data_IF_661249624995
#
_entry.id   IF_661249624995
#
_cell.length_a   1.000
_cell.length_b   1.000
_cell.length_c   1.000
_cell.angle_alpha   90.00
_cell.angle_beta   90.00
_cell.angle_gamma   90.00
#
_symmetry.space_group_name_H-M   'P 1'
#
loop_
_entity.id
_entity.type
_entity.pdbx_description
1 polymer ?
#
# COMPACT_ATOMS: atom_id res chain seq x y z
N UNK A 1 0.25 61.79 -13.13
CA UNK A 1 -0.58 60.78 -13.87
C UNK A 1 -0.09 59.77 -13.34
N UNK A 2 -1.17 58.81 -12.94
CA UNK A 2 -1.36 57.25 -12.56
C UNK A 2 -1.39 56.60 -13.71
N UNK A 3 -0.58 55.61 -14.27
CA UNK A 3 -0.89 54.42 -14.80
C UNK A 3 -1.49 53.61 -14.04
N UNK A 4 -3.05 53.41 -14.57
CA UNK A 4 -3.62 51.97 -14.62
C UNK A 4 -3.16 50.84 -15.23
N UNK A 5 -2.31 50.00 -14.23
CA UNK A 5 -1.83 48.78 -14.53
C UNK A 5 -3.07 47.60 -14.96
N UNK A 6 -3.21 47.25 -16.32
CA UNK A 6 -4.58 46.37 -17.17
C UNK A 6 -4.05 45.11 -16.08
N UNK A 7 -5.23 44.97 -14.98
CA UNK A 7 -5.19 43.83 -14.35
C UNK A 7 -5.44 42.17 -15.43
N UNK A 8 -5.44 42.76 -16.44
CA UNK A 8 -5.11 41.13 -17.24
C UNK A 8 -4.14 40.66 -17.79
N UNK A 9 -2.92 42.03 -17.60
CA UNK A 9 -1.45 41.56 -17.86
C UNK A 9 -0.47 41.32 -16.72
N UNK A 10 -1.33 41.54 -15.62
CA UNK A 10 -0.82 40.91 -14.06
C UNK A 10 -1.23 39.75 -14.06
N UNK A 11 -2.46 38.64 -14.43
CA UNK A 11 -2.96 37.75 -14.52
C UNK A 11 -1.78 36.46 -15.58
N UNK A 12 -2.30 37.36 -16.83
CA UNK A 12 -1.18 36.46 -18.00
C UNK A 12 0.31 36.54 -17.74
N UNK A 13 0.50 37.09 -16.85
CA UNK A 13 2.39 37.03 -16.15
C UNK A 13 2.54 35.93 -15.28
N UNK A 14 1.19 35.24 -14.45
CA UNK A 14 1.49 34.59 -13.22
C UNK A 14 1.53 33.27 -13.99
N UNK A 15 2.87 32.58 -13.26
CA UNK A 15 3.30 31.10 -13.68
C UNK A 15 2.43 30.69 -13.07
N UNK A 16 1.28 29.90 -14.26
CA UNK A 16 0.38 28.93 -13.37
C UNK A 16 1.18 27.93 -12.93
N UNK A 17 0.94 27.22 -11.54
CA UNK A 17 1.17 26.18 -10.79
C UNK A 17 0.95 25.01 -12.10
N UNK A 18 2.01 24.01 -12.78
CA UNK A 18 1.91 22.90 -13.63
C UNK A 18 0.93 22.30 -12.62
N UNK A 19 0.08 21.68 -13.14
CA UNK A 19 -1.22 20.79 -12.80
C UNK A 19 -0.73 19.71 -12.17
N UNK A 20 -0.61 19.66 -11.19
CA UNK A 20 0.17 18.33 -10.41
C UNK A 20 -0.46 17.02 -10.60
N UNK A 21 -0.21 16.14 -11.55
CA UNK A 21 -0.51 15.48 -11.94
C UNK A 21 -2.09 14.17 -10.99
N UNK A 22 -3.01 13.87 -10.90
CA UNK A 22 -3.37 13.25 -9.71
C UNK A 22 -3.40 12.67 -9.33
N UNK A 23 -2.68 12.69 -7.95
CA UNK A 23 -1.55 11.68 -7.16
C UNK A 23 -2.34 10.70 -6.92
N UNK A 24 -2.32 9.15 -7.45
CA UNK A 24 -3.17 8.18 -7.44
C UNK A 24 -2.82 7.88 -5.55
N UNK A 25 -3.77 7.36 -5.05
CA UNK A 25 -3.87 7.30 -3.43
C UNK A 25 -3.30 6.04 -3.38
N UNK A 26 -2.57 5.33 -2.90
CA UNK A 26 -1.87 4.24 -3.41
C UNK A 26 -2.53 2.75 -2.06
N UNK A 27 -3.35 3.14 -0.84
CA UNK A 27 -4.66 2.76 -0.96
C UNK A 27 -5.24 2.03 -1.92
N UNK A 28 -6.06 2.49 -3.41
CA UNK A 28 -6.69 2.29 -4.33
C UNK A 28 -6.04 1.85 -5.04
N UNK A 29 -5.00 0.92 -4.74
CA UNK A 29 -3.61 0.18 -5.38
C UNK A 29 -4.29 -1.84 -4.86
N UNK A 30 -4.58 -1.47 -3.67
CA UNK A 30 -4.98 -2.43 -2.49
C UNK A 30 -6.44 -2.99 -3.03
N UNK A 31 -6.86 -4.55 -3.37
CA UNK A 31 -7.75 -5.36 -3.41
C UNK A 31 -8.86 -4.84 -2.74
N UNK A 32 -10.22 -4.61 -3.01
CA UNK A 32 -11.55 -4.02 -2.94
C UNK A 32 -12.11 -5.19 -2.03
N UNK A 33 -12.25 -3.85 -1.25
CA UNK A 33 -13.04 -4.94 0.24
C UNK A 33 -14.70 -4.58 0.17
N UNK A 34 -15.61 -5.56 0.68
CA UNK A 34 -16.73 -5.37 1.32
C UNK A 34 -16.64 -3.68 2.10
N UNK A 35 -17.81 -2.69 1.97
CA UNK A 35 -17.96 -1.73 2.74
C UNK A 35 -18.16 -1.59 4.38
N UNK A 36 -18.34 -2.98 5.06
CA UNK A 36 -18.20 -3.30 6.48
C UNK A 36 -16.92 -3.14 6.91
N UNK A 37 -16.22 -3.55 5.95
CA UNK A 37 -14.52 -3.79 6.07
C UNK A 37 -13.69 -2.57 5.94
N UNK A 38 -13.95 -1.58 4.86
CA UNK A 38 -13.42 -0.33 4.40
C UNK A 38 -14.00 0.22 5.76
N UNK A 39 -14.98 0.67 6.26
CA UNK A 39 -15.07 1.46 7.65
C UNK A 39 -14.22 1.35 8.33
N UNK A 40 -13.53 0.01 8.48
CA UNK A 40 -12.60 -0.24 9.74
C UNK A 40 -11.08 0.33 9.37
N UNK A 41 -11.12 0.17 7.84
CA UNK A 41 -9.73 0.35 7.23
C UNK A 41 -9.15 1.06 6.70
N UNK A 42 -10.05 2.00 6.07
CA UNK A 42 -9.96 3.36 6.07
C UNK A 42 -9.07 4.73 6.60
N UNK A 43 -8.76 3.71 7.91
CA UNK A 43 -8.45 5.18 8.90
C UNK A 43 -6.82 4.95 9.01
N UNK A 44 -6.25 3.90 8.08
CA UNK A 44 -5.20 3.22 8.33
C UNK A 44 -4.21 3.68 7.02
N UNK A 45 -2.95 5.01 7.39
CA UNK A 45 -2.31 5.49 6.47
C UNK A 45 -1.20 4.61 5.56
N UNK A 46 -1.17 5.26 4.45
CA UNK A 46 -0.51 4.44 3.62
C UNK A 46 0.97 3.60 3.61
N UNK A 47 1.56 4.42 4.92
CA UNK A 47 2.57 3.78 5.23
C UNK A 47 2.81 2.86 6.47
N UNK A 48 1.44 3.01 6.73
CA UNK A 48 1.70 2.02 8.27
C UNK A 48 0.80 0.27 7.59
N UNK A 49 0.85 0.20 6.00
CA UNK A 49 0.19 -1.04 5.42
C UNK A 49 1.73 -1.42 4.81
N UNK A 50 1.37 -3.13 5.27
CA UNK A 50 2.56 -3.94 5.35
C UNK A 50 1.84 -5.25 4.15
N UNK A 51 2.46 -5.23 3.09
CA UNK A 51 2.49 -6.13 1.86
C UNK A 51 3.23 -7.18 2.10
N UNK A 52 2.99 -8.48 2.92
CA UNK A 52 3.72 -10.11 2.94
C UNK A 52 3.47 -10.49 1.56
N UNK A 53 4.95 -11.03 1.01
CA UNK A 53 4.60 -11.76 0.05
C UNK A 53 4.61 -13.37 0.44
N UNK A 54 4.40 -14.27 0.32
CA UNK A 54 4.59 -15.49 1.23
C UNK A 54 4.41 -16.94 -0.04
N UNK A 55 5.38 -17.51 -0.56
CA UNK A 55 5.70 -18.58 -1.63
C UNK A 55 4.93 -19.57 -0.72
N UNK A 56 4.28 -19.67 0.14
CA UNK A 56 2.97 -20.91 0.61
C UNK A 56 1.36 -20.65 0.52
N UNK A 57 1.33 -19.48 0.42
CA UNK A 57 -0.24 -18.87 0.43
C UNK A 57 -0.99 -18.13 -0.46
N UNK A 58 -1.23 -19.60 -1.17
CA UNK A 58 -2.08 -19.06 -2.84
C UNK A 58 -3.60 -19.23 -2.78
N UNK A 59 -4.40 -17.62 -2.30
CA UNK A 59 -5.48 -17.67 -2.44
C UNK A 59 -6.06 -16.39 -2.12
N UNK A 60 -5.21 -15.76 -0.82
CA UNK A 60 -6.39 -15.08 0.03
C UNK A 60 -5.62 -13.56 0.48
N UNK A 61 -6.23 -12.61 -0.09
CA UNK A 61 -6.27 -11.21 0.59
C UNK A 61 -6.26 -11.22 2.00
N UNK A 62 -5.43 -11.54 3.30
CA UNK A 62 -5.53 -11.54 4.56
C UNK A 62 -5.16 -10.65 4.88
N UNK A 63 -6.32 -9.48 4.99
CA UNK A 63 -5.72 -8.21 5.86
C UNK A 63 -6.42 -8.19 7.26
N UNK A 64 -5.36 -7.76 8.03
CA UNK A 64 -5.19 -7.81 9.68
C UNK A 64 -4.87 -6.66 9.93
N UNK A 65 -5.74 -5.62 10.74
CA UNK A 65 -5.25 -4.52 11.49
C UNK A 65 -4.67 -5.51 12.82
N UNK A 66 -3.61 -4.84 13.11
CA UNK A 66 -3.21 -5.19 14.38
C UNK A 66 -3.20 -3.79 15.75
N UNK A 67 -4.19 -3.65 16.56
CA UNK A 67 -4.48 -3.19 17.50
C UNK A 67 -4.82 -4.13 18.51
N UNK A 68 -3.85 -4.36 19.60
CA UNK A 68 -3.73 -5.17 21.11
C UNK A 68 -4.18 -6.98 21.22
N UNK A 69 -3.67 -6.88 19.74
CA UNK A 69 -2.92 -8.58 20.51
C UNK A 69 -4.26 -9.08 19.12
N UNK A 70 -5.95 -8.68 18.96
CA UNK A 70 -6.81 -9.06 17.99
C UNK A 70 -6.66 -8.85 16.32
N UNK A 71 -6.57 -9.81 15.57
CA UNK A 71 -6.38 -9.63 14.60
C UNK A 71 -7.99 -10.19 13.73
N UNK A 72 -8.51 -9.12 13.07
CA UNK A 72 -9.81 -9.59 12.14
C UNK A 72 -8.90 -10.10 10.71
N UNK A 73 -9.80 -11.15 9.97
CA UNK A 73 -8.95 -11.59 8.72
C UNK A 73 -9.78 -11.00 7.70
N UNK A 74 -9.44 -10.75 6.62
CA UNK A 74 -10.54 -11.11 5.52
C UNK A 74 -9.84 -11.86 4.27
N UNK A 75 -10.87 -12.94 4.57
CA UNK A 75 -11.05 -13.65 3.23
C UNK A 75 -10.65 -13.68 1.83
N UNK A 76 -10.82 -14.09 0.89
CA UNK A 76 -10.26 -14.18 -0.14
C UNK A 76 -11.91 -14.55 -0.97
N UNK A 77 -12.86 -14.46 0.00
CA UNK A 77 -14.05 -14.69 -0.31
C UNK A 77 -15.38 -13.54 0.25
N UNK A 78 -14.76 -12.97 0.49
CA UNK A 78 -15.24 -11.90 1.65
C UNK A 78 -16.02 -11.85 2.95
N UNK A 79 -15.16 -13.21 3.26
CA UNK A 79 -15.89 -13.71 4.74
C UNK A 79 -14.83 -13.31 5.75
N UNK A 80 -15.09 -12.38 6.54
CA UNK A 80 -14.50 -12.07 7.99
C UNK A 80 -14.30 -13.18 8.83
N UNK A 81 -13.29 -12.95 9.62
CA UNK A 81 -12.51 -14.02 10.98
C UNK A 81 -11.96 -13.33 11.64
N UNK A 82 -12.42 -13.16 13.14
CA UNK A 82 -11.97 -12.67 13.84
C UNK A 82 -11.06 -14.14 14.64
N UNK A 83 -9.54 -13.76 15.08
CA UNK A 83 -8.56 -14.95 15.41
C UNK A 83 -7.77 -14.15 16.40
N UNK A 84 -7.77 -14.93 17.93
CA UNK A 84 -6.51 -14.53 18.27
C UNK A 84 -5.06 -14.53 18.17
N UNK A 85 -4.37 -13.44 17.68
CA UNK A 85 -2.67 -13.66 17.36
C UNK A 85 -1.85 -14.26 18.03
N UNK A 86 -1.26 -15.49 17.60
CA UNK A 86 -0.06 -15.84 18.39
C UNK A 86 0.71 -15.09 18.66
N UNK A 87 1.28 -14.79 19.83
CA UNK A 87 2.33 -13.99 20.21
C UNK A 87 3.51 -13.66 19.57
N UNK A 88 4.14 -14.77 18.90
CA UNK A 88 5.13 -14.95 17.63
C UNK A 88 5.21 -13.74 16.72
N UNK A 89 3.66 -14.04 16.27
CA UNK A 89 3.41 -12.94 14.86
C UNK A 89 2.56 -12.02 15.02
N UNK A 90 2.99 -10.85 16.49
CA UNK A 90 2.44 -9.72 16.66
C UNK A 90 3.30 -9.04 16.16
N UNK A 91 2.76 -8.12 15.36
CA UNK A 91 4.00 -6.47 14.63
C UNK A 91 4.04 -5.50 15.75
N UNK A 92 5.28 -5.29 16.03
CA UNK A 92 6.16 -4.25 16.82
C UNK A 92 4.56 -2.98 16.92
N UNK A 93 4.42 -2.93 15.90
CA UNK A 93 2.99 -1.43 15.58
C UNK A 93 2.55 -1.49 15.20
N UNK A 94 1.27 -0.77 15.31
CA UNK A 94 -0.23 -1.25 14.71
C UNK A 94 -0.16 -0.93 13.12
N UNK A 95 -0.66 -1.99 12.25
CA UNK A 95 -0.37 -1.94 10.99
C UNK A 95 -1.19 -2.56 10.46
N UNK A 96 -1.70 -2.84 9.01
CA UNK A 96 -2.39 -3.53 8.15
C UNK A 96 -1.62 -4.30 7.51
N UNK A 97 -1.09 -5.60 7.53
CA UNK A 97 -0.75 -6.62 6.59
C UNK A 97 -1.39 -6.92 5.74
N UNK A 98 -1.35 -7.13 4.56
CA UNK A 98 -1.95 -7.68 3.23
C UNK A 98 -1.03 -8.84 2.91
N UNK A 99 -1.54 -10.14 3.01
CA UNK A 99 -0.73 -11.35 2.40
C UNK A 99 -1.34 -11.39 1.05
N UNK A 100 -0.64 -11.28 -0.45
CA UNK A 100 -0.09 -11.15 -1.59
C UNK A 100 0.37 -12.09 -2.26
N UNK A 101 -0.03 -12.80 -3.83
CA UNK A 101 1.26 -13.33 -3.98
C UNK A 101 2.34 -12.33 -5.24
N UNK A 102 3.34 -12.90 -5.26
CA UNK A 102 4.40 -11.86 -5.94
C UNK A 102 4.23 -11.12 -6.83
N UNK A 103 3.46 -12.01 -7.98
CA UNK A 103 2.34 -11.12 -9.47
C UNK A 103 1.66 -9.90 -9.30
N UNK A 104 1.28 -9.83 -7.81
CA UNK A 104 0.26 -9.30 -6.83
C UNK A 104 0.75 -7.75 -6.54
N UNK A 105 2.14 -8.03 -5.73
CA UNK A 105 2.69 -6.88 -5.15
C UNK A 105 3.63 -6.72 -6.56
N UNK A 106 3.78 -7.47 -7.67
CA UNK A 106 4.62 -6.44 -8.71
C UNK A 106 3.70 -5.80 -9.35
N UNK A 107 2.52 -5.97 -9.50
CA UNK A 107 1.90 -5.16 -10.14
C UNK A 107 0.99 -3.85 -9.20
N UNK A 108 1.30 -3.72 -8.06
CA UNK A 108 1.04 -2.59 -7.08
C UNK A 108 2.81 -2.16 -7.31
N UNK A 109 3.79 -2.63 -7.42
CA UNK A 109 4.99 -1.82 -7.70
C UNK A 109 5.14 -1.21 -8.68
N UNK A 110 4.62 -1.73 -9.52
CA UNK A 110 4.46 -0.67 -11.22
C UNK A 110 3.96 0.68 -11.14
N UNK A 111 2.48 0.65 -10.45
CA UNK A 111 1.79 1.53 -9.95
C UNK A 111 2.64 2.44 -9.08
N UNK A 112 2.99 2.40 -8.07
CA UNK A 112 3.12 2.93 -6.62
C UNK A 112 4.63 2.11 -6.54
N UNK A 113 6.05 2.95 -6.23
CA UNK A 113 6.95 1.93 -5.79
C UNK A 113 6.65 1.29 -4.70
N UNK A 114 6.90 -0.09 -4.25
CA UNK A 114 7.36 -0.60 -3.16
C UNK A 114 8.80 -0.26 -3.16
N UNK A 115 8.60 -0.42 -1.37
CA UNK A 115 10.19 -0.33 -0.59
C UNK A 115 10.19 -1.77 0.73
N UNK A 116 11.33 -2.76 0.68
CA UNK A 116 11.47 -3.31 1.80
C UNK A 116 10.92 -2.39 3.39
N UNK A 117 10.50 -3.45 4.01
CA UNK A 117 9.98 -3.34 5.35
C UNK A 117 10.56 -3.77 5.94
N UNK A 118 10.31 -3.88 7.90
CA UNK A 118 10.76 -4.78 8.82
C UNK A 118 9.66 -5.56 8.50
N UNK A 119 9.75 -7.29 8.64
CA UNK A 119 9.11 -8.26 8.91
C UNK A 119 8.70 -8.57 10.04
N UNK A 120 7.88 -10.15 10.19
CA UNK A 120 7.54 -10.73 11.18
C UNK A 120 7.92 -12.09 11.29
N UNK A 121 8.96 -12.32 10.20
CA UNK A 121 8.97 -13.47 10.38
C UNK A 121 9.74 -14.08 8.63
N UNK A 122 8.76 -15.21 8.40
CA UNK A 122 9.17 -15.99 7.08
C UNK A 122 8.78 -15.50 5.54
N UNK A 123 8.46 -14.40 5.81
CA UNK A 123 7.65 -13.82 4.26
C UNK A 123 8.90 -12.41 4.20
N UNK A 124 9.00 -11.98 2.81
CA UNK A 124 8.93 -11.11 2.39
C UNK A 124 8.10 -10.10 2.44
N UNK A 125 8.73 -8.67 3.04
CA UNK A 125 7.50 -7.83 3.62
C UNK A 125 8.18 -6.11 3.11
N UNK A 126 7.18 -5.67 1.93
CA UNK A 126 7.04 -4.31 1.74
C UNK A 126 6.09 -3.37 2.41
N UNK A 127 6.49 -1.96 1.97
CA UNK A 127 5.28 -0.73 2.39
C UNK A 127 5.45 -0.38 0.71
N UNK A 128 4.39 0.56 0.96
CA UNK A 128 4.48 2.26 -0.64
C UNK A 128 5.27 2.57 0.23
N UNK A 129 6.32 3.19 -0.79
CA UNK A 129 7.49 4.25 -0.72
C UNK A 129 6.61 5.26 -0.49
N UNK A 130 7.79 6.36 0.42
CA UNK A 130 6.82 7.62 0.16
C UNK A 130 6.76 8.32 -1.16
N UNK A 131 7.52 8.03 -1.81
CA UNK A 131 7.71 8.97 -3.65
C UNK A 131 7.00 7.50 -4.84
N UNK A 132 6.50 7.37 -4.88
CA UNK A 132 5.52 7.05 -6.03
C UNK A 132 6.81 6.41 -7.29
N UNK A 133 7.78 7.33 -7.28
CA UNK A 133 8.69 6.77 -8.12
C UNK A 133 9.77 6.43 -7.97
N UNK A 134 10.00 5.98 -6.52
CA UNK A 134 11.46 5.94 -5.82
C UNK A 134 12.11 4.54 -7.16
N UNK A 135 13.42 4.55 -6.58
CA UNK A 135 14.66 3.08 -7.26
C UNK A 135 13.64 2.10 -7.59
N UNK A 136 13.25 1.60 -8.29
CA UNK A 136 12.50 0.12 -9.06
C UNK A 136 13.09 -1.28 -8.48
N UNK A 137 14.38 -1.19 -9.01
CA UNK A 137 15.44 -1.68 -9.37
C UNK A 137 15.62 -3.31 -7.97
N UNK A 138 15.87 -2.85 -7.07
CA UNK A 138 15.95 -3.83 -5.89
C UNK A 138 14.97 -4.55 -5.67
N UNK A 139 13.85 -4.17 -5.38
CA UNK A 139 11.85 -4.76 -5.33
C UNK A 139 11.48 -5.56 -6.56
N UNK A 140 11.84 -5.01 -7.53
CA UNK A 140 11.61 -5.30 -8.80
C UNK A 140 12.34 -6.42 -8.87
N UNK A 141 13.27 -6.65 -8.39
CA UNK A 141 14.41 -8.36 -8.23
C UNK A 141 13.52 -9.30 -7.54
N UNK A 142 13.41 -8.86 -6.32
CA UNK A 142 13.44 -9.13 -5.08
C UNK A 142 11.63 -10.21 -5.77
N UNK A 143 10.78 -9.34 -6.21
CA UNK A 143 9.16 -9.86 -6.45
C UNK A 143 9.63 -10.77 -7.68
N UNK A 144 10.44 -11.12 -8.27
CA UNK A 144 10.78 -11.89 -9.39
C UNK A 144 11.74 -13.35 -8.91
N UNK A 145 12.23 -13.30 -7.91
CA UNK A 145 12.31 -14.51 -7.22
C UNK A 145 11.81 -15.07 -6.15
N UNK A 146 10.56 -14.14 -5.86
CA UNK A 146 9.78 -14.89 -4.97
C UNK A 146 8.53 -15.34 -6.32
N UNK A 147 8.36 -14.83 -6.99
CA UNK A 147 7.47 -15.28 -8.14
C UNK A 147 7.77 -16.86 -8.70
N UNK A 148 9.54 -16.59 -9.16
CA UNK A 148 9.91 -18.18 -9.03
C UNK A 148 9.91 -19.40 -8.22
N UNK A 149 9.86 -18.63 -6.80
CA UNK A 149 9.61 -19.83 -5.61
C UNK A 149 8.03 -20.04 -5.46
N UNK A 150 7.13 -19.00 -6.48
CA UNK A 150 5.36 -19.82 -6.48
C UNK A 150 5.06 -20.33 -7.62
N UNK A 151 5.95 -20.16 -8.43
CA UNK A 151 5.44 -21.26 -9.55
C UNK A 151 6.01 -22.34 -9.79
#
# INVERSE_FOLDING_TARGET
>A
MAQQLDLVDFIAGLPMPAATAPQLNPLDLLPRRPKAWERLVAHVPAEDVRISVSPTWTRVVVEQLREDGCGDQLLGNGKIRSHDVPPDLIWPEPCRLILMTADSAARIHERWCLEEAPGAGMSSTFRFAQQQHADRTPVSQQLRLLAEEQS
#
